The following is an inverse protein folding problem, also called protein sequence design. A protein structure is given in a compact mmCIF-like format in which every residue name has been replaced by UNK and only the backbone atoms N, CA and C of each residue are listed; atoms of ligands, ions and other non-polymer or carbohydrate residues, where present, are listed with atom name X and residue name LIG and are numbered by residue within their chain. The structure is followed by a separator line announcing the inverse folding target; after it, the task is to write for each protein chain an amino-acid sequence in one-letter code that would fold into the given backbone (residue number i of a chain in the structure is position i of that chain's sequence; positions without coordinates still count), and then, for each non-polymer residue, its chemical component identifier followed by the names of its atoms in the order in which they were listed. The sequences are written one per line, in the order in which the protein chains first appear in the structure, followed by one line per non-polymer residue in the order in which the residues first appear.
data_IF_580188757486
#
_entry.id   IF_580188757486
#
_cell.length_a   1.000
_cell.length_b   1.000
_cell.length_c   1.000
_cell.angle_alpha   90.00
_cell.angle_beta   90.00
_cell.angle_gamma   90.00
#
_symmetry.space_group_name_H-M   'P 1'
#
loop_
_entity.id
_entity.type
_entity.pdbx_description
1 polymer ?
#
# COMPACT_ATOMS: atom_id res chain seq x y z
N UNK A 1 4.40 -13.22 13.73
CA UNK A 1 3.75 -12.13 14.34
C UNK A 1 4.19 -11.23 13.13
N UNK A 2 2.79 -10.07 12.67
CA UNK A 2 3.53 -9.38 11.09
C UNK A 2 3.93 -8.25 11.43
N UNK A 3 4.80 -8.01 10.82
CA UNK A 3 5.29 -6.19 11.16
C UNK A 3 4.08 -5.54 10.62
N UNK A 4 3.63 -4.38 11.21
CA UNK A 4 3.03 -3.10 10.95
C UNK A 4 3.46 -2.56 9.45
N UNK A 5 4.54 -2.54 9.09
CA UNK A 5 5.27 -1.71 8.01
C UNK A 5 5.77 -3.42 6.74
N UNK A 6 4.91 -2.98 5.68
CA UNK A 6 5.13 -4.00 4.56
C UNK A 6 5.88 -3.34 3.22
N UNK A 7 7.40 -4.37 2.97
CA UNK A 7 8.05 -4.41 1.71
C UNK A 7 7.78 -4.07 0.65
N UNK A 8 8.51 -4.04 0.00
CA UNK A 8 8.72 -3.94 -1.46
C UNK A 8 8.43 -5.53 -2.01
N UNK A 9 9.50 -6.47 -1.41
CA UNK A 9 9.45 -7.74 -1.44
C UNK A 9 7.86 -8.38 -1.58
N UNK A 10 7.15 -7.90 -0.39
CA UNK A 10 6.13 -8.87 0.23
C UNK A 10 5.32 -7.95 -0.50
N UNK A 11 5.24 -6.69 -1.04
CA UNK A 11 4.03 -6.26 -1.99
C UNK A 11 4.27 -6.78 -3.46
N UNK A 12 5.23 -7.38 -4.03
CA UNK A 12 5.15 -8.07 -5.11
C UNK A 12 5.01 -9.17 -5.39
N UNK A 13 4.99 -9.70 -3.86
CA UNK A 13 4.56 -11.43 -3.86
C UNK A 13 2.84 -11.49 -4.15
N UNK A 14 2.33 -10.41 -2.86
CA UNK A 14 1.11 -10.43 -2.65
C UNK A 14 0.12 -9.46 -3.95
N UNK A 15 1.06 -8.70 -4.75
CA UNK A 15 0.06 -8.18 -5.82
C UNK A 15 0.65 -9.61 -7.11
N UNK A 16 1.72 -9.97 -7.30
CA UNK A 16 1.94 -10.59 -7.99
C UNK A 16 2.64 -9.72 -9.35
N UNK A 17 3.58 -9.48 -9.02
CA UNK A 17 4.48 -8.57 -9.70
C UNK A 17 4.91 -7.94 -9.58
N UNK A 18 6.32 -7.67 -10.16
CA UNK A 18 7.99 -7.48 -10.12
C UNK A 18 7.75 -6.21 -9.06
N UNK A 19 8.74 -6.57 -8.62
CA UNK A 19 10.01 -5.91 -7.34
C UNK A 19 9.98 -4.81 -7.79
N UNK A 20 10.61 -4.22 -9.10
CA UNK A 20 10.48 -2.61 -9.64
C UNK A 20 9.26 -2.23 -9.31
N UNK A 21 8.59 -2.88 -10.09
CA UNK A 21 7.07 -2.50 -9.87
C UNK A 21 6.13 -2.00 -8.41
N UNK A 22 6.56 -3.05 -7.89
CA UNK A 22 6.32 -2.75 -6.33
C UNK A 22 6.97 -1.54 -5.54
N UNK A 23 7.99 -1.67 -5.98
CA UNK A 23 8.83 -0.13 -5.54
C UNK A 23 7.91 0.82 -5.67
N UNK A 24 7.17 1.29 -7.41
CA UNK A 24 6.39 2.00 -7.71
C UNK A 24 5.63 2.30 -6.80
N UNK A 25 4.72 1.21 -6.35
CA UNK A 25 3.76 1.47 -5.84
C UNK A 25 3.44 1.77 -4.43
N UNK A 26 4.17 1.07 -3.84
CA UNK A 26 4.82 1.79 -2.56
C UNK A 26 5.35 3.33 -2.32
N UNK A 27 6.25 3.92 -3.55
CA UNK A 27 6.37 4.97 -3.85
C UNK A 27 5.19 6.21 -3.36
N UNK A 28 4.34 5.40 -4.41
CA UNK A 28 2.79 6.37 -4.49
C UNK A 28 1.92 6.68 -3.59
N UNK A 29 2.31 5.10 -2.59
CA UNK A 29 1.38 5.21 -0.90
C UNK A 29 1.65 6.24 -0.57
N UNK A 30 3.45 6.20 -0.58
CA UNK A 30 4.03 7.09 0.86
C UNK A 30 3.94 8.54 0.30
N UNK A 31 4.05 8.83 -0.75
CA UNK A 31 3.44 10.26 -1.65
C UNK A 31 2.17 10.81 -0.94
N UNK A 32 1.67 9.80 -1.16
CA UNK A 32 -0.26 10.07 -0.14
C UNK A 32 -0.27 10.31 0.72
N UNK A 33 1.01 9.53 1.81
CA UNK A 33 0.88 9.51 3.45
C UNK A 33 1.41 10.51 3.37
N UNK A 34 2.56 11.57 3.19
CA UNK A 34 3.72 12.16 3.31
C UNK A 34 2.20 13.56 3.02
N UNK A 35 1.80 13.60 2.20
CA UNK A 35 0.65 14.67 1.76
C UNK A 35 -0.19 14.97 2.76
N UNK A 36 -0.46 13.49 3.85
CA UNK A 36 -1.24 13.84 4.87
C UNK A 36 -0.71 14.24 6.24
N UNK A 37 0.31 14.12 6.15
CA UNK A 37 1.44 14.78 6.79
C UNK A 37 2.66 13.78 7.92
N UNK A 38 2.31 12.41 6.95
CA UNK A 38 2.99 10.93 7.99
C UNK A 38 4.61 11.28 7.83
N UNK A 39 5.12 10.35 8.47
CA UNK A 39 6.64 10.29 8.52
C UNK A 39 6.24 8.94 7.31
N UNK A 40 7.49 8.62 6.08
CA UNK A 40 7.44 7.59 5.36
C UNK A 40 8.70 7.27 5.16
N UNK A 41 9.04 5.77 5.13
CA UNK A 41 10.29 5.68 4.60
C UNK A 41 10.27 4.88 3.32
N UNK A 42 11.32 5.41 2.44
CA UNK A 42 11.42 4.62 1.27
C UNK A 42 11.49 3.10 0.95
N UNK A 43 10.96 2.61 0.28
CA UNK A 43 10.64 0.93 -0.07
C UNK A 43 10.13 0.13 0.83
N UNK A 44 8.81 0.85 1.83
CA UNK A 44 8.38 0.50 2.81
C UNK A 44 7.42 1.19 3.05
N UNK A 45 5.97 0.52 3.66
CA UNK A 45 4.82 1.10 3.16
C UNK A 45 3.68 0.92 4.77
N UNK A 46 3.14 1.54 5.44
CA UNK A 46 1.81 1.14 6.64
C UNK A 46 1.50 -0.02 5.69
N UNK A 47 1.28 -0.93 6.43
CA UNK A 47 1.21 -2.45 6.23
C UNK A 47 -0.84 -1.85 5.89
N UNK A 48 -1.52 -1.29 7.35
CA UNK A 48 -3.01 -1.08 7.33
C UNK A 48 -2.90 -0.02 5.76
N UNK A 49 -2.22 0.83 5.49
CA UNK A 49 -2.27 1.75 4.89
C UNK A 49 -2.57 1.07 3.44
N UNK A 50 -1.60 0.13 3.22
CA UNK A 50 -1.39 -0.76 2.02
C UNK A 50 -2.57 -1.65 1.85
N UNK A 51 -3.51 -2.33 2.96
CA UNK A 51 -4.37 -3.00 2.62
C UNK A 51 -6.18 -2.35 2.31
N UNK A 52 -6.38 -1.05 2.97
CA UNK A 52 -6.68 0.04 3.31
C UNK A 52 -6.91 0.47 1.52
N UNK A 53 -5.77 0.66 1.00
CA UNK A 53 -5.94 1.36 -0.35
C UNK A 53 -6.11 0.40 -1.36
N UNK A 54 -5.82 -1.01 -1.34
CA UNK A 54 -6.00 -1.83 -2.37
C UNK A 54 -7.53 -2.90 -2.06
N UNK A 55 -7.97 -3.27 -0.79
CA UNK A 55 -8.81 -3.77 -0.13
C UNK A 55 -10.08 -3.41 0.19
N UNK A 56 -9.64 -1.75 0.79
CA UNK A 56 -10.59 -0.94 1.91
C UNK A 56 -11.50 -0.26 0.01
N UNK A 57 -10.61 0.31 -0.56
CA UNK A 57 -11.62 0.43 -2.07
C UNK A 57 -13.19 -0.13 -2.18
N UNK A 58 -12.48 -1.80 -2.13
CA UNK A 58 -13.22 -2.53 -2.74
C UNK A 58 -14.57 -2.17 -1.82
N UNK A 59 -14.28 -2.23 -0.47
CA UNK A 59 -15.50 -1.87 0.24
C UNK A 59 -16.29 -0.69 -0.05
N UNK A 60 -15.82 0.47 -0.85
CA UNK A 60 -16.13 1.56 -0.61
C UNK A 60 -16.98 1.45 -2.07
N UNK A 61 -16.56 0.42 -3.31
CA UNK A 61 -17.12 0.46 -4.64
C UNK A 61 -18.43 -0.65 -4.43
N UNK A 62 -18.63 -0.85 -3.49
CA UNK A 62 -19.49 -1.96 -2.73
C UNK A 62 -20.59 -1.19 -3.15
N UNK A 63 -20.06 -0.18 -1.53
CA UNK A 63 -21.44 0.98 -1.25
C UNK A 63 -21.54 1.59 -2.64
N UNK A 64 -20.91 1.65 -3.03
CA UNK A 64 -21.11 3.15 -4.31
C UNK A 64 -21.93 2.15 -5.49
N UNK A 65 -21.65 0.85 -5.49
CA UNK A 65 -22.87 0.31 -6.20
C UNK A 65 -24.36 -0.20 -6.37
N UNK A 66 -24.10 0.07 -4.99
CA UNK A 66 -25.59 -0.27 -4.18
C UNK A 66 -26.51 1.27 -4.52
#
# INVERSE_FOLDING_TARGET
MESKIIRAEEVAKELDVSVPYAYKIIRKLNDELKAKGYITVAGRVNRQYFNDRLYGAERNDENARL
#
